data_IF_393477887536
#
_entry.id   IF_393477887536
#
_cell.length_a   1.000
_cell.length_b   1.000
_cell.length_c   1.000
_cell.angle_alpha   90.00
_cell.angle_beta   90.00
_cell.angle_gamma   90.00
#
_symmetry.space_group_name_H-M   'P 1'
#
loop_
_entity.id
_entity.type
_entity.pdbx_description
1 polymer ?
#
# COMPACT_ATOMS: atom_id res chain seq x y z
N UNK A 1 -50.02 15.02 20.47
CA UNK A 1 -49.57 14.43 19.13
C UNK A 1 -48.94 15.84 18.78
N UNK A 2 -48.93 16.65 18.84
CA UNK A 2 -48.11 17.80 18.38
C UNK A 2 -46.79 17.96 18.80
N UNK A 3 -46.70 17.77 20.58
CA UNK A 3 -45.37 17.44 20.49
C UNK A 3 -44.58 16.47 20.38
N UNK A 4 -44.90 15.13 20.00
CA UNK A 4 -44.35 14.45 19.32
C UNK A 4 -43.40 14.48 18.46
N UNK A 5 -44.21 15.43 17.23
CA UNK A 5 -43.96 15.97 16.08
C UNK A 5 -42.40 16.57 16.41
N UNK A 6 -42.64 17.64 17.35
CA UNK A 6 -41.75 18.99 17.49
C UNK A 6 -40.68 18.15 17.92
N UNK A 7 -40.79 17.31 19.13
CA UNK A 7 -39.68 16.80 19.82
C UNK A 7 -38.48 15.41 18.54
N UNK A 8 -39.13 15.17 17.60
CA UNK A 8 -38.77 14.31 16.54
C UNK A 8 -38.19 15.07 15.56
N UNK A 9 -38.16 16.91 15.72
CA UNK A 9 -37.56 17.45 14.97
C UNK A 9 -36.42 18.06 15.47
N UNK A 10 -36.40 18.23 16.70
CA UNK A 10 -35.52 18.86 17.46
C UNK A 10 -34.55 18.28 18.45
N UNK A 11 -35.06 17.32 18.98
CA UNK A 11 -34.40 16.06 19.81
C UNK A 11 -34.16 14.38 19.08
N UNK A 12 -34.70 14.57 17.93
CA UNK A 12 -34.58 13.06 17.35
C UNK A 12 -34.40 11.86 17.86
N UNK A 13 -34.68 10.95 18.30
CA UNK A 13 -33.86 9.76 19.14
C UNK A 13 -34.22 8.33 18.18
N UNK A 14 -33.18 7.63 17.88
CA UNK A 14 -33.15 6.24 16.98
C UNK A 14 -32.51 5.17 17.77
N UNK A 15 -33.23 4.35 17.77
CA UNK A 15 -32.85 2.82 18.09
C UNK A 15 -32.08 1.93 17.10
N UNK A 16 -32.38 2.91 15.66
CA UNK A 16 -31.18 2.66 14.55
C UNK A 16 -29.65 2.53 14.76
N UNK A 17 -28.89 2.16 15.56
CA UNK A 17 -27.55 2.85 16.15
C UNK A 17 -26.93 1.61 16.19
N UNK A 18 -25.87 1.23 15.67
CA UNK A 18 -24.64 0.65 15.86
C UNK A 18 -23.29 1.10 15.51
N UNK A 19 -22.50 0.53 16.75
CA UNK A 19 -20.41 0.63 16.83
C UNK A 19 -20.19 0.19 15.43
N UNK A 20 -19.66 0.92 14.85
CA UNK A 20 -18.86 0.51 13.86
C UNK A 20 -17.41 0.85 13.57
N UNK A 21 -16.22 -0.52 12.46
CA UNK A 21 -15.41 0.12 12.78
C UNK A 21 -14.82 -0.66 11.61
N UNK A 22 -13.72 -0.38 11.58
CA UNK A 22 -12.87 -1.02 10.07
C UNK A 22 -12.34 -2.39 10.04
N UNK A 23 -13.31 -3.20 9.27
CA UNK A 23 -12.34 -4.61 9.04
C UNK A 23 -12.14 -4.83 8.08
N UNK A 24 -10.45 -5.35 8.99
CA UNK A 24 -9.38 -5.45 7.79
C UNK A 24 -9.47 -7.04 7.66
N UNK A 25 -9.51 -7.54 6.50
CA UNK A 25 -8.83 -9.12 6.06
C UNK A 25 -7.90 -9.01 6.03
N UNK A 26 -6.99 -9.67 7.13
CA UNK A 26 -5.26 -9.84 7.11
C UNK A 26 -4.56 -10.95 6.23
N UNK A 27 -4.25 -11.02 4.94
CA UNK A 27 -3.95 -12.08 3.69
C UNK A 27 -2.16 -11.54 4.26
N UNK A 28 -1.88 -13.32 3.75
CA UNK A 28 -0.39 -13.25 3.85
C UNK A 28 0.14 -13.06 1.98
N UNK A 29 1.63 -12.09 2.36
CA UNK A 29 1.76 -12.12 1.17
C UNK A 29 2.51 -12.87 0.33
N UNK A 30 2.94 -14.18 0.86
CA UNK A 30 3.57 -15.59 0.67
C UNK A 30 2.78 -16.52 0.93
N UNK A 31 2.96 -17.71 -0.08
CA UNK A 31 2.19 -18.88 0.17
C UNK A 31 2.97 -20.14 0.55
N UNK A 32 2.90 -20.85 1.88
CA UNK A 32 3.22 -22.07 2.13
C UNK A 32 2.36 -22.70 3.35
N UNK A 33 2.95 -24.05 3.53
CA UNK A 33 2.28 -24.49 4.81
C UNK A 33 2.63 -23.83 6.03
N UNK A 34 1.43 -23.46 7.08
CA UNK A 34 1.42 -22.99 8.25
C UNK A 34 1.95 -24.09 9.18
N UNK A 35 3.12 -23.47 10.11
CA UNK A 35 3.90 -24.26 10.80
C UNK A 35 3.60 -23.77 12.46
N UNK A 36 3.37 -22.32 12.62
CA UNK A 36 2.78 -22.27 13.87
C UNK A 36 1.53 -20.98 13.98
N UNK A 37 0.78 -21.15 14.97
CA UNK A 37 -0.33 -19.81 15.12
C UNK A 37 -0.56 -19.53 16.64
N UNK A 38 0.28 -18.35 16.71
CA UNK A 38 0.61 -17.76 17.90
C UNK A 38 -0.35 -17.33 18.80
N UNK A 39 -1.78 -17.17 18.05
CA UNK A 39 -2.92 -16.51 18.17
C UNK A 39 -4.05 -16.90 18.16
N UNK A 40 -4.67 -16.89 19.36
CA UNK A 40 -6.31 -17.66 19.14
C UNK A 40 -7.22 -16.67 18.92
N UNK A 41 -8.43 -17.02 18.56
CA UNK A 41 -9.70 -16.64 18.00
C UNK A 41 -10.19 -15.56 19.31
N UNK A 42 -10.77 -14.25 18.83
CA UNK A 42 -10.89 -13.29 19.87
C UNK A 42 -10.10 -12.85 20.64
N UNK A 43 -8.61 -12.82 20.14
CA UNK A 43 -7.60 -12.44 21.06
C UNK A 43 -7.16 -11.23 20.47
N UNK A 44 -6.93 -10.38 22.06
CA UNK A 44 -6.40 -8.78 21.48
C UNK A 44 -4.82 -9.16 20.86
N UNK A 45 -4.33 -7.89 20.48
CA UNK A 45 -3.23 -8.33 19.84
C UNK A 45 -2.77 -6.27 19.55
N UNK A 46 -1.22 -6.70 20.08
CA UNK A 46 -0.50 -5.38 20.04
C UNK A 46 -0.10 -4.92 18.71
N UNK A 47 0.39 -4.04 18.23
CA UNK A 47 1.29 -3.74 16.81
C UNK A 47 2.75 -4.23 17.13
N UNK A 48 3.02 -5.09 16.25
CA UNK A 48 3.91 -6.30 15.95
C UNK A 48 3.85 -7.17 16.77
N UNK A 49 2.73 -7.49 17.04
CA UNK A 49 2.55 -9.03 17.56
C UNK A 49 2.86 -10.20 16.36
N UNK A 50 3.57 -11.25 16.93
CA UNK A 50 3.39 -12.48 15.91
C UNK A 50 2.21 -13.08 15.61
N UNK A 51 1.36 -13.28 14.22
CA UNK A 51 0.52 -13.56 14.82
C UNK A 51 0.38 -15.42 13.84
N UNK A 52 0.91 -16.03 13.06
CA UNK A 52 1.33 -17.13 12.69
C UNK A 52 2.32 -16.75 12.03
N UNK A 53 3.17 -18.20 11.48
CA UNK A 53 4.47 -18.41 11.06
C UNK A 53 4.28 -19.33 9.83
N UNK A 54 4.90 -19.20 8.52
CA UNK A 54 4.56 -20.20 7.56
C UNK A 54 5.96 -20.79 7.42
N UNK A 55 6.13 -21.72 6.53
CA UNK A 55 7.32 -22.46 6.21
C UNK A 55 8.14 -22.00 5.54
N UNK A 56 9.40 -21.38 6.53
CA UNK A 56 10.42 -20.61 5.85
C UNK A 56 11.55 -21.17 5.13
N UNK A 57 11.34 -22.73 4.91
CA UNK A 57 12.35 -23.44 4.55
C UNK A 57 12.50 -23.04 3.12
N UNK A 58 11.74 -22.83 2.34
CA UNK A 58 11.84 -22.86 1.07
C UNK A 58 12.80 -21.17 0.71
N UNK A 59 11.99 -20.55 1.30
CA UNK A 59 12.51 -18.68 1.55
C UNK A 59 13.83 -18.49 1.70
N UNK A 60 14.31 -19.27 2.84
CA UNK A 60 15.81 -19.61 3.35
C UNK A 60 16.56 -20.28 2.49
N UNK A 61 16.31 -20.86 1.79
CA UNK A 61 16.97 -21.67 0.62
C UNK A 61 17.20 -20.09 -0.90
N UNK A 62 16.12 -19.76 -0.89
CA UNK A 62 15.87 -18.64 -2.03
C UNK A 62 16.99 -17.36 -1.60
N UNK A 63 16.74 -17.54 -0.59
CA UNK A 63 17.81 -16.15 0.15
C UNK A 63 19.77 -16.72 -0.14
N UNK A 64 19.22 -18.27 0.18
CA UNK A 64 20.94 -18.16 0.10
C UNK A 64 21.53 -18.66 -1.65
N UNK A 65 20.81 -18.90 -2.02
CA UNK A 65 21.00 -18.77 -3.62
C UNK A 65 20.87 -17.80 -4.13
N UNK A 66 20.15 -16.51 -3.97
CA UNK A 66 20.56 -15.35 -4.34
C UNK A 66 21.97 -14.64 -3.46
N UNK A 67 22.49 -15.17 -2.59
CA UNK A 67 23.58 -14.65 -1.88
C UNK A 67 24.79 -15.39 -3.21
N UNK A 68 24.22 -16.71 -3.18
CA UNK A 68 25.60 -17.21 -3.90
C UNK A 68 25.76 -16.29 -5.54
N UNK A 69 24.36 -16.03 -6.25
CA UNK A 69 24.07 -15.28 -7.53
C UNK A 69 24.89 -14.35 -7.23
N UNK A 70 25.25 -13.58 -6.30
CA UNK A 70 25.41 -11.76 -5.99
C UNK A 70 26.87 -12.47 -6.00
N UNK A 71 27.63 -13.03 -5.30
CA UNK A 71 29.08 -13.54 -5.43
C UNK A 71 29.42 -13.49 -6.28
N UNK A 72 28.53 -14.51 -7.24
CA UNK A 72 29.19 -14.67 -9.05
C UNK A 72 28.95 -13.43 -9.82
N UNK A 73 27.89 -12.70 -9.74
CA UNK A 73 27.90 -11.23 -10.01
C UNK A 73 29.44 -10.43 -9.71
N UNK A 74 30.05 -10.42 -8.46
CA UNK A 74 30.77 -9.87 -8.29
C UNK A 74 32.28 -10.32 -8.32
N UNK A 75 32.31 -11.84 -9.03
CA UNK A 75 33.34 -12.41 -9.67
C UNK A 75 33.31 -12.04 -11.14
N UNK A 76 32.30 -12.28 -11.79
CA UNK A 76 31.89 -11.85 -13.19
C UNK A 76 32.15 -10.23 -13.09
N UNK A 77 31.84 -9.18 -12.33
CA UNK A 77 32.69 -7.76 -12.49
C UNK A 77 33.48 -7.51 -12.61
N UNK A 78 34.57 -8.46 -11.58
CA UNK A 78 36.22 -8.55 -11.63
C UNK A 78 36.75 -8.89 -12.64
N UNK A 79 35.97 -10.16 -13.41
CA UNK A 79 36.47 -10.37 -14.51
C UNK A 79 36.71 -9.48 -15.54
N UNK A 80 35.66 -8.50 -15.95
CA UNK A 80 35.33 -7.51 -16.57
C UNK A 80 36.04 -6.31 -16.42
N UNK A 81 36.67 -5.96 -15.53
CA UNK A 81 37.81 -5.14 -14.86
C UNK A 81 39.12 -5.76 -15.58
N UNK A 82 39.58 -7.09 -15.33
CA UNK A 82 40.58 -7.32 -16.26
C UNK A 82 40.40 -7.59 -17.81
N UNK A 83 39.52 -7.44 -18.22
CA UNK A 83 38.76 -7.32 -19.69
C UNK A 83 38.76 -5.70 -19.84
N UNK A 84 39.01 -4.90 -19.52
CA UNK A 84 38.59 -3.54 -19.50
C UNK A 84 40.20 -3.19 -19.72
N UNK A 85 41.21 -3.56 -18.46
CA UNK A 85 42.74 -3.16 -18.81
C UNK A 85 43.31 -4.36 -20.05
N UNK A 86 43.06 -5.58 -20.16
CA UNK A 86 43.31 -6.17 -21.61
C UNK A 86 43.18 -5.42 -22.61
N UNK A 87 41.77 -4.41 -22.79
CA UNK A 87 41.64 -3.56 -24.25
C UNK A 87 41.98 -2.30 -24.37
N UNK A 88 42.19 -1.81 -23.06
CA UNK A 88 43.38 -0.36 -22.99
C UNK A 88 44.59 -1.04 -23.19
N UNK A 89 45.49 -2.04 -23.23
CA UNK A 89 46.81 -2.37 -23.46
C UNK A 89 46.36 -2.46 -25.22
N UNK A 90 45.33 -3.25 -25.80
CA UNK A 90 45.66 -3.60 -26.98
C UNK A 90 45.09 -1.77 -27.91
N UNK A 91 44.60 -1.23 -26.96
CA UNK A 91 44.24 -0.09 -27.35
C UNK A 91 45.69 1.22 -27.49
N UNK A 92 46.45 0.60 -26.46
CA UNK A 92 47.99 1.46 -26.65
C UNK A 92 49.02 1.04 -26.94
N UNK A 93 48.93 -0.33 -27.21
CA UNK A 93 49.44 -1.03 -29.07
C UNK A 93 49.15 -0.31 -30.29
N UNK A 94 47.84 -0.28 -30.60
CA UNK A 94 47.27 0.20 -31.97
C UNK A 94 47.29 1.41 -31.97
N UNK A 95 47.42 2.24 -30.77
CA UNK A 95 47.88 3.56 -30.74
C UNK A 95 49.45 4.18 -30.88
N UNK A 96 49.91 3.19 -31.17
CA UNK A 96 51.32 3.31 -31.29
C UNK A 96 51.80 2.91 -32.72
N UNK A 97 51.35 2.12 -33.11
CA UNK A 97 51.10 1.18 -34.27
C UNK A 97 50.32 2.74 -35.59
N UNK A 98 49.30 3.11 -35.15
CA UNK A 98 48.86 4.44 -35.96
C UNK A 98 49.64 5.84 -36.08
N UNK A 99 50.11 6.18 -34.55
CA UNK A 99 51.83 7.08 -34.58
C UNK A 99 52.75 7.10 -35.18
N UNK A 100 53.04 5.22 -35.42
CA UNK A 100 54.42 5.22 -36.69
C UNK A 100 53.89 5.23 -37.96
N UNK A 101 52.45 4.65 -38.28
CA UNK A 101 51.95 4.78 -39.71
C UNK A 101 51.58 6.34 -40.25
N UNK A 102 51.36 7.56 -38.98
CA UNK A 102 51.00 8.87 -39.33
C UNK A 102 52.35 9.43 -39.75
N UNK A 103 53.41 9.17 -38.94
CA UNK A 103 55.06 10.05 -38.67
C UNK A 103 55.44 9.16 -40.34
N UNK A 104 55.21 7.89 -40.57
CA UNK A 104 55.93 7.31 -42.04
C UNK A 104 54.93 8.11 -42.78
N UNK A 105 53.74 8.28 -43.08
CA UNK A 105 52.90 8.78 -44.27
C UNK A 105 53.27 10.39 -44.41
N UNK A 106 53.77 11.12 -43.06
CA UNK A 106 54.01 12.61 -43.09
C UNK A 106 55.39 12.30 -44.17
N UNK A 107 56.27 12.11 -43.63
CA UNK A 107 57.60 11.80 -43.88
C UNK A 107 57.87 11.36 -45.24
N UNK A 108 56.65 10.24 -45.94
CA UNK A 108 56.98 10.22 -47.66
C UNK A 108 56.11 10.83 -48.71
N UNK A 109 55.05 11.84 -47.68
CA UNK A 109 54.47 12.70 -48.64
C UNK A 109 55.33 14.39 -48.30
N UNK A 110 56.17 14.47 -47.91
CA UNK A 110 57.02 15.54 -47.66
C UNK A 110 57.78 15.39 -49.13
N UNK A 111 58.77 14.12 -49.10
CA UNK A 111 59.67 13.48 -50.02
C UNK A 111 58.77 13.18 -51.44
N UNK A 112 57.83 12.83 -51.25
CA UNK A 112 57.12 12.51 -52.55
C UNK A 112 56.49 14.24 -53.18
N UNK A 113 56.73 15.31 -52.72
CA UNK A 113 56.48 16.26 -53.15
C UNK A 113 57.77 17.30 -53.81
N UNK A 114 58.76 16.92 -53.32
CA UNK A 114 60.27 17.08 -53.71
C UNK A 114 60.40 15.64 -54.45
N UNK A 115 59.86 15.48 -54.83
CA UNK A 115 59.98 14.57 -56.11
C UNK A 115 61.25 13.06 -56.23
N UNK A 116 61.21 12.46 -54.52
CA UNK A 116 62.11 11.86 -53.96
C UNK A 116 61.91 10.49 -53.91
N UNK A 117 60.72 10.06 -54.04
CA UNK A 117 60.01 9.21 -53.82
C UNK A 117 58.64 8.84 -55.08
N UNK A 118 58.06 7.28 -55.32
CA UNK A 118 57.07 7.29 -56.15
C UNK A 118 55.68 7.91 -55.23
N UNK A 119 55.02 7.98 -56.46
CA UNK A 119 53.74 8.42 -56.25
C UNK A 119 53.11 6.87 -55.69
N UNK A 120 53.07 5.56 -56.00
CA UNK A 120 52.68 4.23 -55.36
C UNK A 120 53.40 4.35 -54.15
N UNK A 121 54.09 4.51 -53.62
CA UNK A 121 55.09 4.21 -52.52
C UNK A 121 54.19 5.67 -51.39
N UNK A 122 53.88 6.40 -51.83
CA UNK A 122 52.85 7.71 -51.06
C UNK A 122 51.10 7.46 -50.61
N UNK A 123 50.97 6.29 -52.09
CA UNK A 123 49.79 5.82 -51.54
C UNK A 123 49.56 4.63 -50.87
N UNK A 124 50.71 3.79 -51.01
CA UNK A 124 50.36 2.94 -49.96
C UNK A 124 50.68 3.04 -48.64
N UNK A 125 51.77 4.32 -48.65
CA UNK A 125 51.66 4.99 -46.94
C UNK A 125 50.48 5.25 -46.54
N UNK A 126 49.83 6.03 -47.33
CA UNK A 126 48.30 6.75 -47.37
C UNK A 126 47.38 5.61 -46.82
N UNK A 127 47.55 4.28 -47.58
CA UNK A 127 46.62 3.08 -47.38
C UNK A 127 46.79 2.90 -45.70
N UNK A 128 48.12 2.30 -45.44
CA UNK A 128 48.72 2.15 -44.56
C UNK A 128 48.14 2.76 -43.27
N UNK A 129 48.39 4.10 -43.29
CA UNK A 129 47.75 4.99 -42.09
C UNK A 129 46.18 4.71 -42.30
N UNK A 130 45.57 4.58 -43.01
CA UNK A 130 43.91 5.03 -43.04
C UNK A 130 43.63 3.59 -42.26
N UNK A 131 44.11 2.19 -42.71
CA UNK A 131 44.11 1.28 -41.91
C UNK A 131 44.34 1.40 -40.48
N UNK A 132 45.39 1.86 -39.98
CA UNK A 132 45.89 2.01 -38.24
C UNK A 132 44.76 3.15 -38.26
N UNK A 133 44.74 3.99 -38.52
CA UNK A 133 43.32 4.34 -38.03
C UNK A 133 42.13 4.38 -37.68
N UNK A 134 41.82 3.06 -38.68
CA UNK A 134 40.24 2.21 -38.92
C UNK A 134 40.50 1.11 -37.43
N UNK A 135 41.79 0.38 -37.43
CA UNK A 135 42.16 0.13 -36.49
C UNK A 135 42.13 0.56 -34.37
N UNK A 136 43.02 1.38 -34.92
CA UNK A 136 42.66 2.64 -33.40
C UNK A 136 41.36 2.76 -33.09
N UNK A 137 40.14 3.19 -33.88
CA UNK A 137 38.88 3.54 -33.80
C UNK A 137 38.31 2.47 -33.23
N UNK A 138 38.77 0.86 -34.06
CA UNK A 138 37.63 -0.09 -33.26
C UNK A 138 37.90 -1.10 -32.01
N UNK A 139 39.31 -0.65 -31.57
CA UNK A 139 39.74 -1.02 -30.41
C UNK A 139 39.49 0.28 -29.29
N UNK A 140 39.11 1.47 -29.78
CA UNK A 140 38.67 2.35 -28.82
C UNK A 140 37.49 1.92 -28.27
N UNK A 141 36.44 1.92 -29.99
CA UNK A 141 35.09 1.59 -29.21
C UNK A 141 34.92 0.35 -28.36
N UNK A 142 35.94 -1.10 -29.14
CA UNK A 142 35.46 -1.76 -28.14
C UNK A 142 35.82 -2.15 -26.49
N UNK A 143 36.67 -0.75 -25.97
CA UNK A 143 37.38 -0.86 -24.79
C UNK A 143 35.98 0.42 -24.13
N UNK A 144 35.30 0.96 -25.04
CA UNK A 144 33.93 1.79 -24.33
C UNK A 144 32.94 1.24 -24.21
N UNK A 145 32.63 -0.16 -25.14
CA UNK A 145 31.72 -1.16 -24.93
C UNK A 145 31.48 -2.15 -24.00
N UNK A 146 32.75 -2.62 -23.18
CA UNK A 146 33.49 -3.30 -21.96
C UNK A 146 32.84 -2.34 -20.78
N UNK A 147 33.51 -1.34 -20.86
CA UNK A 147 33.57 -0.44 -19.34
C UNK A 147 32.16 0.03 -19.42
N UNK A 148 31.00 0.18 -20.15
CA UNK A 148 29.25 0.53 -20.53
C UNK A 148 29.16 -0.74 -19.45
N UNK A 149 29.51 -1.94 -19.53
CA UNK A 149 29.25 -2.97 -18.91
C UNK A 149 29.79 -2.92 -17.42
N UNK A 150 30.31 -1.75 -16.51
CA UNK A 150 30.73 -1.83 -15.51
C UNK A 150 30.08 -1.16 -14.51
N UNK A 151 29.19 -0.02 -15.24
CA UNK A 151 28.50 1.03 -14.32
C UNK A 151 29.51 1.95 -13.94
N UNK A 152 29.11 2.94 -12.85
CA UNK A 152 29.83 4.34 -12.57
C UNK A 152 30.74 3.46 -11.93
N UNK A 153 30.71 2.83 -10.54
CA UNK A 153 31.41 2.78 -9.57
C UNK A 153 31.63 1.09 -9.27
N UNK A 154 32.53 0.60 -8.47
CA UNK A 154 32.36 -0.90 -8.40
C UNK A 154 31.15 -1.53 -7.24
N UNK A 155 30.95 -2.43 -7.91
CA UNK A 155 29.82 -2.91 -7.13
C UNK A 155 28.44 -2.63 -7.58
N UNK A 156 28.41 -1.68 -8.88
CA UNK A 156 27.26 -1.14 -9.59
C UNK A 156 26.83 -1.64 -10.87
N UNK A 157 27.77 -2.76 -11.39
CA UNK A 157 27.49 -3.55 -12.94
C UNK A 157 26.29 -3.44 -12.43
N UNK A 158 25.54 -3.91 -13.74
CA UNK A 158 24.36 -3.86 -14.19
C UNK A 158 23.96 -5.57 -13.18
N UNK A 159 24.67 -6.71 -13.63
CA UNK A 159 24.88 -7.86 -13.33
C UNK A 159 24.47 -7.96 -11.74
N UNK A 160 25.93 -7.05 -10.65
CA UNK A 160 25.56 -7.13 -9.64
C UNK A 160 24.61 -6.38 -8.90
N UNK A 161 23.50 -5.20 -9.44
CA UNK A 161 22.65 -4.70 -8.95
C UNK A 161 21.51 -5.60 -9.43
N UNK A 162 21.32 -6.30 -10.45
CA UNK A 162 20.29 -7.58 -10.56
C UNK A 162 20.50 -8.86 -10.07
N UNK A 163 21.77 -8.59 -9.36
CA UNK A 163 21.65 -9.68 -8.23
C UNK A 163 21.60 -9.17 -7.14
N UNK A 164 21.83 -8.03 -6.32
CA UNK A 164 21.54 -7.20 -5.10
C UNK A 164 19.75 -7.12 -5.28
N UNK A 165 19.49 -7.07 -6.26
CA UNK A 165 17.62 -6.90 -5.99
C UNK A 165 17.03 -8.13 -5.72
N UNK A 166 17.15 -9.23 -6.30
CA UNK A 166 17.06 -11.03 -6.60
C UNK A 166 17.46 -11.15 -4.48
N UNK A 167 18.22 -10.61 -4.67
CA UNK A 167 19.02 -11.21 -2.79
C UNK A 167 17.79 -10.49 -1.94
N UNK A 168 17.76 -8.53 -2.53
CA UNK A 168 16.78 -7.90 -1.64
C UNK A 168 15.42 -9.08 -1.47
N UNK A 169 14.50 -9.08 -2.87
CA UNK A 169 13.61 -9.68 -3.11
C UNK A 169 13.51 -11.09 -1.92
N UNK A 170 14.11 -12.23 -1.89
CA UNK A 170 14.27 -13.24 -1.57
C UNK A 170 14.00 -13.03 -0.12
N UNK A 171 14.68 -11.80 0.47
CA UNK A 171 14.95 -11.74 1.81
C UNK A 171 13.84 -10.99 2.09
N UNK A 172 13.28 -10.24 1.58
CA UNK A 172 11.45 -9.45 1.94
C UNK A 172 10.44 -10.94 2.17
N UNK A 173 10.34 -11.20 0.89
CA UNK A 173 9.92 -12.66 0.98
C UNK A 173 10.00 -13.47 2.15
N UNK A 174 11.42 -14.32 2.64
CA UNK A 174 11.51 -14.79 3.94
C UNK A 174 11.04 -14.06 4.85
N UNK A 175 11.36 -12.44 4.98
CA UNK A 175 10.53 -11.43 6.54
C UNK A 175 8.81 -12.02 6.58
N UNK A 176 8.25 -12.14 4.99
CA UNK A 176 7.12 -12.22 4.87
C UNK A 176 6.56 -13.70 5.10
N UNK A 177 7.30 -14.52 6.06
CA UNK A 177 6.94 -16.14 6.29
C UNK A 177 6.68 -15.55 7.60
N UNK A 178 6.60 -14.34 8.18
CA UNK A 178 5.85 -14.25 9.45
C UNK A 178 5.16 -13.21 9.49
N UNK A 179 4.07 -13.42 10.08
CA UNK A 179 3.06 -12.11 9.99
C UNK A 179 2.77 -11.66 11.16
N UNK A 180 2.74 -10.39 11.06
CA UNK A 180 2.30 -9.35 11.98
C UNK A 180 1.17 -8.66 12.41
N UNK A 181 1.07 -8.23 13.32
CA UNK A 181 -0.30 -7.60 13.64
C UNK A 181 0.24 -6.20 13.57
N UNK A 182 -0.40 -5.13 12.36
CA UNK A 182 -0.11 -4.05 11.69
C UNK A 182 -0.49 -2.65 12.92
N UNK A 183 -1.37 -3.14 13.95
CA UNK A 183 -1.69 -1.79 15.13
C UNK A 183 -2.23 -2.57 15.92
N UNK A 184 -2.67 -1.99 16.93
CA UNK A 184 -2.85 -2.54 18.19
C UNK A 184 -4.58 -2.76 17.55
N UNK A 185 -5.17 -4.10 17.95
CA UNK A 185 -6.71 -4.83 17.67
C UNK A 185 -7.31 -6.07 18.20
N UNK A 186 -7.80 -6.45 17.48
CA UNK A 186 -8.82 -7.47 17.82
C UNK A 186 -8.98 -8.55 16.56
N UNK A 187 -8.28 -9.97 16.88
CA UNK A 187 -8.05 -11.01 15.66
C UNK A 187 -9.53 -11.55 15.95
N UNK A 188 -10.55 -12.16 14.69
CA UNK A 188 -11.79 -12.64 14.55
C UNK A 188 -12.01 -13.65 13.63
N UNK A 189 -12.97 -14.47 13.29
CA UNK A 189 -12.44 -15.14 12.59
C UNK A 189 -11.64 -15.92 11.96
N UNK A 190 -10.75 -16.20 12.98
CA UNK A 190 -9.48 -17.33 12.57
C UNK A 190 -9.53 -18.57 11.89
N UNK A 191 -9.35 -19.07 10.72
CA UNK A 191 -9.52 -20.08 9.72
C UNK A 191 -8.32 -20.65 9.60
N UNK A 192 -7.67 -20.28 10.75
CA UNK A 192 -6.25 -20.57 10.05
C UNK A 192 -5.56 -21.87 11.38
N UNK A 193 -5.05 -22.90 10.59
CA UNK A 193 -4.65 -24.53 11.59
C UNK A 193 -3.53 -24.85 11.25
N UNK A 194 -2.26 -25.36 12.31
CA UNK A 194 -1.05 -26.15 11.69
C UNK A 194 -1.15 -26.99 10.70
N UNK A 195 -0.60 -26.89 9.43
CA UNK A 195 -0.44 -27.77 8.71
C UNK A 195 -1.78 -27.28 7.65
N UNK A 196 -2.30 -26.21 7.76
CA UNK A 196 -3.55 -25.55 6.24
C UNK A 196 -2.22 -24.98 5.14
N UNK A 197 -2.59 -25.30 4.25
CA UNK A 197 -1.84 -24.13 3.42
C UNK A 197 -2.20 -22.97 3.16
N UNK A 198 -1.24 -21.55 3.48
CA UNK A 198 -1.38 -20.56 3.52
C UNK A 198 -1.19 -20.43 1.55
N UNK A 199 -2.10 -18.95 1.21
CA UNK A 199 -2.26 -18.45 0.44
C UNK A 199 -1.87 -16.85 -0.26
N UNK A 200 -1.10 -16.59 -1.08
CA UNK A 200 -0.76 -15.41 -1.67
C UNK A 200 -1.77 -14.19 -1.21
N UNK A 201 -2.23 -13.41 -0.43
CA UNK A 201 -3.70 -12.56 -0.67
C UNK A 201 -4.77 -12.93 -0.91
N UNK A 202 -4.65 -14.35 0.03
CA UNK A 202 -6.13 -14.63 0.43
C UNK A 202 -6.14 -14.05 2.31
N UNK A 203 -6.88 -13.39 2.27
CA UNK A 203 -7.43 -13.13 3.32
C UNK A 203 -7.55 -14.80 4.21
N UNK A 204 -6.86 -15.15 5.39
CA UNK A 204 -7.19 -15.84 6.63
C UNK A 204 -8.20 -15.95 7.87
N UNK A 205 -7.73 -14.53 8.30
CA UNK A 205 -8.36 -13.89 9.74
C UNK A 205 -8.67 -12.44 9.37
N UNK A 206 -9.52 -12.08 10.34
CA UNK A 206 -10.34 -10.83 9.91
C UNK A 206 -9.62 -10.04 11.40
N UNK A 207 -8.95 -8.53 11.38
CA UNK A 207 -8.49 -7.91 12.19
C UNK A 207 -9.31 -6.23 12.20
N UNK A 208 -9.78 -6.34 13.67
CA UNK A 208 -10.29 -5.14 13.95
C UNK A 208 -9.51 -4.02 14.73
N UNK A 209 -9.22 -2.84 14.22
CA UNK A 209 -8.49 -1.90 15.26
C UNK A 209 -9.53 -1.01 16.33
N UNK A 210 -9.21 -0.99 17.41
CA UNK A 210 -9.49 -1.20 18.66
C UNK A 210 -9.92 0.75 18.86
N UNK A 211 -8.63 1.38 17.83
CA UNK A 211 -8.54 2.41 17.73
C UNK A 211 -9.65 3.72 16.60
N UNK A 212 -10.27 2.43 16.31
CA UNK A 212 -11.14 2.94 14.69
C UNK A 212 -12.51 2.36 15.15
N UNK A 213 -12.96 2.29 16.20
CA UNK A 213 -14.21 2.39 16.41
C UNK A 213 -14.74 4.01 16.18
N UNK A 214 -16.31 3.35 15.80
CA UNK A 214 -17.35 4.76 15.37
C UNK A 214 -18.66 4.11 15.99
N UNK A 215 -19.84 5.14 16.56
CA UNK A 215 -20.92 5.29 16.16
C UNK A 215 -21.77 5.89 15.20
N UNK A 216 -22.44 4.88 14.49
CA UNK A 216 -23.36 5.90 13.11
C UNK A 216 -24.99 4.92 13.48
N UNK A 217 -25.72 6.27 12.93
CA UNK A 217 -27.11 6.15 13.49
C UNK A 217 -27.87 6.40 12.56
N UNK A 218 -29.17 5.58 11.72
CA UNK A 218 -29.98 6.06 10.66
C UNK A 218 -31.17 6.92 11.53
N UNK A 219 -30.99 8.30 10.83
CA UNK A 219 -32.74 8.77 10.82
C UNK A 219 -33.08 9.74 9.80
N UNK A 220 -34.64 9.54 10.70
CA UNK A 220 -35.24 10.08 9.41
C UNK A 220 -34.79 11.17 8.97
N UNK A 221 -35.01 11.43 7.50
CA UNK A 221 -34.71 12.64 6.69
C UNK A 221 -35.02 13.75 7.57
N UNK A 222 -36.71 13.78 7.73
CA UNK A 222 -37.09 15.17 8.19
C UNK A 222 -36.30 15.57 9.60
N UNK A 223 -36.09 14.48 10.41
CA UNK A 223 -35.34 14.72 11.86
C UNK A 223 -33.85 15.46 11.57
N UNK A 224 -33.48 14.84 10.54
CA UNK A 224 -31.81 15.58 10.37
C UNK A 224 -32.04 17.08 9.92
N UNK A 225 -32.96 17.59 9.44
CA UNK A 225 -33.55 18.72 8.54
C UNK A 225 -32.42 19.93 9.45
N UNK A 226 -32.95 20.27 11.03
CA UNK A 226 -32.15 21.26 11.85
C UNK A 226 -30.64 21.35 12.40
N UNK A 227 -30.44 19.62 11.88
CA UNK A 227 -28.87 19.11 12.96
C UNK A 227 -27.85 19.55 11.66
N UNK A 228 -26.53 20.26 12.24
CA UNK A 228 -26.03 20.80 11.64
C UNK A 228 -24.40 19.69 12.27
N UNK A 229 -23.11 20.20 11.59
CA UNK A 229 -21.71 19.81 12.43
C UNK A 229 -22.08 20.68 13.82
N UNK A 230 -22.33 21.17 14.41
CA UNK A 230 -22.25 22.06 15.77
C UNK A 230 -23.38 20.77 16.47
N UNK A 231 -24.38 20.14 16.48
CA UNK A 231 -25.08 19.18 17.14
C UNK A 231 -24.64 18.46 17.88
N UNK A 232 -24.96 18.18 19.06
CA UNK A 232 -24.65 16.94 19.79
C UNK A 232 -25.24 16.04 19.96
N UNK A 233 -24.62 14.47 20.40
CA UNK A 233 -25.32 13.67 20.65
C UNK A 233 -24.96 12.88 21.95
N UNK A 234 -26.01 12.26 22.65
CA UNK A 234 -26.36 11.47 23.94
C UNK A 234 -26.30 10.12 22.73
N UNK A 235 -25.63 8.92 23.01
CA UNK A 235 -25.69 7.68 23.41
C UNK A 235 -25.61 6.99 24.30
N UNK A 236 -26.47 6.07 24.45
CA UNK A 236 -26.45 4.64 25.47
C UNK A 236 -26.20 3.30 24.61
N UNK A 237 -25.53 2.80 25.12
CA UNK A 237 -25.64 1.55 24.58
C UNK A 237 -26.30 0.09 25.25
N UNK A 238 -26.55 -1.09 24.76
CA UNK A 238 -27.44 -1.81 24.98
C UNK A 238 -26.71 -2.88 25.95
N UNK A 239 -25.29 -2.75 25.85
CA UNK A 239 -24.17 -3.37 26.68
C UNK A 239 -23.81 -2.46 27.90
N UNK A 240 -23.80 -1.25 28.26
CA UNK A 240 -24.05 -0.12 29.19
C UNK A 240 -25.41 0.43 29.69
N UNK A 241 -26.24 -0.06 29.96
CA UNK A 241 -28.05 0.18 30.38
C UNK A 241 -27.24 1.02 31.45
N UNK A 242 -28.06 2.46 31.31
CA UNK A 242 -27.79 3.46 32.37
C UNK A 242 -26.68 4.17 32.05
N UNK A 243 -26.19 3.76 31.21
CA UNK A 243 -24.26 4.83 31.40
C UNK A 243 -24.99 5.59 29.38
N UNK A 244 -24.31 6.88 30.51
CA UNK A 244 -24.95 8.31 28.79
C UNK A 244 -23.64 8.80 27.76
N UNK A 245 -23.45 7.95 26.83
CA UNK A 245 -21.85 8.46 26.21
C UNK A 245 -22.24 10.07 25.89
N UNK A 246 -21.17 11.24 25.92
CA UNK A 246 -21.42 12.25 25.04
C UNK A 246 -20.49 12.01 23.49
N UNK A 247 -21.24 12.50 22.49
CA UNK A 247 -20.92 12.04 21.63
C UNK A 247 -21.05 13.73 20.33
N UNK A 248 -20.40 13.56 19.42
CA UNK A 248 -20.36 15.19 18.49
C UNK A 248 -20.58 14.73 16.90
N UNK A 249 -21.03 15.47 15.80
CA UNK A 249 -21.83 15.01 15.04
C UNK A 249 -20.34 15.25 14.02
N UNK A 250 -19.62 14.04 13.47
CA UNK A 250 -18.62 13.83 12.66
C UNK A 250 -19.06 14.68 11.29
N UNK A 251 -19.96 13.53 10.62
CA UNK A 251 -20.38 13.51 9.42
C UNK A 251 -21.96 13.51 8.97
N UNK A 252 -22.27 13.27 8.40
CA UNK A 252 -23.54 13.30 7.73
C UNK A 252 -23.22 12.66 6.30
N UNK A 253 -24.08 11.28 5.98
CA UNK A 253 -23.69 10.47 4.42
C UNK A 253 -24.21 11.68 3.73
N UNK A 254 -23.69 11.88 2.28
CA UNK A 254 -24.38 12.95 1.42
C UNK A 254 -25.30 11.94 0.41
N UNK A 255 -25.12 10.57 0.04
CA UNK A 255 -26.58 9.90 -0.62
C UNK A 255 -26.73 8.54 0.18
N UNK A 256 -27.45 8.01 -0.53
CA UNK A 256 -28.22 6.36 -0.28
C UNK A 256 -27.79 5.91 -0.99
N UNK A 257 -27.87 4.44 -0.96
CA UNK A 257 -27.48 3.37 -2.12
C UNK A 257 -28.96 3.65 -3.35
N UNK A 258 -29.99 4.16 -2.71
CA UNK A 258 -31.18 4.05 -3.54
C UNK A 258 -31.15 5.28 -4.88
N UNK A 259 -30.45 6.13 -4.68
CA UNK A 259 -29.86 7.17 -5.47
C UNK A 259 -29.36 6.57 -6.32
N UNK A 260 -28.35 5.55 -6.89
CA UNK A 260 -27.36 5.76 -7.56
C UNK A 260 -28.04 5.07 -8.84
N UNK A 261 -28.26 5.40 -9.81
CA UNK A 261 -28.84 4.75 -11.30
C UNK A 261 -27.17 4.43 -11.96
N UNK A 262 -27.18 3.37 -12.20
CA UNK A 262 -25.92 2.82 -12.80
C UNK A 262 -26.32 3.26 -14.18
N UNK A 263 -25.37 4.24 -14.60
CA UNK A 263 -25.14 4.84 -16.06
C UNK A 263 -25.25 3.32 -17.13
N UNK A 264 -26.46 3.03 -17.62
CA UNK A 264 -26.68 2.08 -18.53
C UNK A 264 -27.20 2.41 -19.82
N UNK A 265 -26.81 3.89 -20.21
CA UNK A 265 -27.31 4.40 -21.79
C UNK A 265 -28.74 4.17 -21.93
N UNK A 266 -30.57 3.88 -20.79
CA UNK A 266 -31.35 3.33 -21.17
C UNK A 266 -32.32 5.21 -20.32
N UNK A 267 -33.22 5.56 -21.21
CA UNK A 267 -33.99 6.27 -20.99
C UNK A 267 -34.38 6.21 -19.13
N UNK A 268 -34.31 7.19 -18.10
CA UNK A 268 -34.61 6.88 -16.90
C UNK A 268 -35.98 6.37 -16.52
N UNK A 269 -36.16 4.99 -16.33
CA UNK A 269 -37.78 4.80 -15.71
C UNK A 269 -38.34 5.08 -14.42
N UNK A 270 -39.00 6.33 -14.41
CA UNK A 270 -40.01 6.79 -13.34
C UNK A 270 -40.06 5.44 -12.43
N UNK A 271 -39.89 5.32 -11.09
CA UNK A 271 -40.44 4.23 -10.45
C UNK A 271 -41.69 4.87 -10.03
N UNK A 272 -42.49 3.82 -10.41
CA UNK A 272 -44.35 4.33 -9.90
C UNK A 272 -44.30 3.15 -9.08
N UNK A 273 -44.50 3.98 -7.91
CA UNK A 273 -44.85 3.17 -6.29
C UNK A 273 -46.21 3.15 -6.35
N UNK A 274 -46.96 2.37 -6.21
CA UNK A 274 -47.91 2.13 -5.25
C UNK A 274 -48.37 2.84 -3.99
N UNK A 275 -47.52 2.63 -3.35
CA UNK A 275 -47.45 2.94 -1.53
C UNK A 275 -47.75 3.85 -1.43
N UNK A 276 -49.31 4.50 -1.12
CA UNK A 276 -50.11 5.57 -0.23
C UNK A 276 -49.59 6.11 0.33
N UNK A 277 -48.24 5.43 1.22
CA UNK A 277 -47.59 6.41 2.33
C UNK A 277 -46.02 5.80 2.06
N UNK A 278 -45.38 6.50 1.65
CA UNK A 278 -44.23 6.22 1.00
C UNK A 278 -43.09 6.38 2.36
N UNK A 279 -42.55 5.33 2.42
CA UNK A 279 -41.56 4.93 3.55
C UNK A 279 -40.51 6.14 3.78
N UNK A 280 -39.84 6.65 5.18
CA UNK A 280 -39.45 7.28 5.65
C UNK A 280 -37.67 6.99 5.21
N UNK A 281 -37.45 7.56 4.58
CA UNK A 281 -35.96 7.76 3.51
C UNK A 281 -34.86 7.95 5.55
N UNK A 282 -34.01 7.67 5.65
CA UNK A 282 -33.38 7.56 6.76
C UNK A 282 -31.70 7.85 5.98
N UNK A 283 -31.10 8.96 6.81
CA UNK A 283 -29.56 9.49 6.71
C UNK A 283 -29.44 8.75 7.75
N UNK A 284 -28.34 8.06 7.00
CA UNK A 284 -26.82 7.86 8.55
C UNK A 284 -25.98 9.13 8.68
N UNK A 285 -26.10 9.38 10.23
CA UNK A 285 -25.21 10.37 10.79
C UNK A 285 -24.01 9.61 11.56
N UNK A 286 -23.35 9.76 11.28
CA UNK A 286 -21.79 9.23 11.81
C UNK A 286 -21.37 10.19 13.20
N UNK A 287 -21.13 9.78 14.17
CA UNK A 287 -20.77 10.35 15.47
C UNK A 287 -18.76 10.03 15.99
N UNK A 288 -18.27 11.18 16.63
CA UNK A 288 -17.32 11.00 17.04
C UNK A 288 -17.33 11.18 18.63
N UNK A 289 -16.63 10.69 19.44
CA UNK A 289 -16.33 10.93 20.70
C UNK A 289 -14.80 11.69 20.72
N UNK A 290 -14.92 12.44 21.88
CA UNK A 290 -13.36 12.13 22.05
C UNK A 290 -12.73 10.94 23.59
N UNK A 291 -14.27 10.36 24.09
CA UNK A 291 -13.65 9.21 25.10
C UNK A 291 -13.50 8.22 24.20
N UNK A 292 -12.60 7.30 24.74
CA UNK A 292 -12.42 5.98 23.94
C UNK A 292 -13.81 5.03 23.97
N UNK A 293 -14.05 4.27 23.18
CA UNK A 293 -15.13 3.26 23.53
C UNK A 293 -15.01 2.39 24.18
N UNK A 294 -15.76 2.25 24.92
CA UNK A 294 -15.42 1.07 26.30
C UNK A 294 -14.93 0.19 25.41
N UNK A 295 -14.13 -0.72 25.83
CA UNK A 295 -13.33 -1.91 25.39
C UNK A 295 -14.52 -3.52 25.42
N UNK A 296 -15.97 -3.30 26.19
CA UNK A 296 -16.50 -4.12 25.94
C UNK A 296 -17.61 -4.50 24.44
N UNK A 297 -17.35 -2.93 24.10
CA UNK A 297 -18.18 -2.96 22.86
C UNK A 297 -17.23 -3.35 22.07
N UNK A 298 -18.32 -4.17 20.83
CA UNK A 298 -17.72 -4.76 19.55
C UNK A 298 -18.44 -4.20 18.43
N UNK A 299 -18.09 -4.28 17.30
CA UNK A 299 -18.60 -3.70 15.54
C UNK A 299 -19.86 -4.40 15.70
N UNK A 300 -20.81 -3.74 15.87
CA UNK A 300 -22.33 -4.18 15.94
C UNK A 300 -23.14 -4.30 17.07
N UNK A 301 -21.86 -3.52 17.95
CA UNK A 301 -23.27 -3.37 19.26
C UNK A 301 -24.03 -2.39 19.14
N UNK A 302 -24.80 -2.74 19.45
CA UNK A 302 -26.52 -1.55 19.15
C UNK A 302 -26.12 -0.26 20.32
N UNK A 303 -26.53 0.83 19.60
CA UNK A 303 -26.87 1.78 20.73
C UNK A 303 -28.14 2.64 20.31
N UNK A 304 -28.70 3.03 21.57
CA UNK A 304 -29.79 4.00 20.90
C UNK A 304 -28.95 5.86 21.13
N UNK A 305 -29.59 6.38 19.82
CA UNK A 305 -28.69 8.28 19.83
C UNK A 305 -29.93 9.03 20.04
N UNK A 306 -29.62 9.82 20.74
CA UNK A 306 -30.15 11.17 20.64
C UNK A 306 -29.51 12.67 20.28
N UNK A 307 -29.91 13.35 19.41
CA UNK A 307 -29.38 14.02 18.63
C UNK A 307 -29.49 15.64 19.48
N UNK A 308 -29.40 16.55 19.56
CA UNK A 308 -29.98 17.68 19.84
C UNK A 308 -28.91 19.13 19.86
N UNK A 309 -29.59 20.12 19.17
CA UNK A 309 -28.95 21.79 18.85
C UNK A 309 -28.33 21.72 20.55
N UNK A 310 -27.16 22.36 20.49
CA UNK A 310 -26.12 22.80 21.49
C UNK A 310 -26.64 24.17 22.10
N UNK A 311 -27.18 24.93 21.23
CA UNK A 311 -27.28 26.34 21.03
C UNK A 311 -28.47 26.41 22.44
N UNK A 312 -29.48 25.54 23.06
CA UNK A 312 -30.85 25.55 23.38
C UNK A 312 -30.56 24.93 24.89
N UNK A 313 -30.67 25.18 25.86
CA UNK A 313 -30.80 24.47 27.13
C UNK A 313 -32.47 23.57 26.95
N UNK A 314 -33.12 23.97 26.91
CA UNK A 314 -34.06 22.74 26.99
C UNK A 314 -34.24 21.66 25.99
N UNK A 315 -33.53 21.86 25.23
CA UNK A 315 -33.67 20.53 23.75
C UNK A 315 -33.10 20.00 24.87
N UNK A 316 -31.43 20.12 25.35
CA UNK A 316 -30.58 19.10 26.07
C UNK A 316 -30.98 18.85 27.14
N UNK A 317 -31.69 19.36 28.21
CA UNK A 317 -32.17 19.11 29.12
C UNK A 317 -33.62 17.67 28.18
N UNK A 318 -34.38 18.09 27.45
CA UNK A 318 -35.17 16.96 26.84
C UNK A 318 -34.58 16.13 26.58
N UNK A 319 -33.27 16.15 25.60
CA UNK A 319 -32.33 14.97 24.80
C UNK A 319 -31.96 14.13 25.99
N UNK A 320 -31.31 14.75 27.26
CA UNK A 320 -30.49 14.07 28.83
C UNK A 320 -31.81 13.19 29.54
N UNK A 321 -33.11 13.58 29.50
CA UNK A 321 -34.36 13.26 29.69
C UNK A 321 -34.53 11.56 29.11
N UNK A 322 -34.44 11.81 27.98
CA UNK A 322 -35.15 10.61 26.86
C UNK A 322 -34.14 9.61 26.98
N UNK A 323 -32.60 10.47 26.00
CA UNK A 323 -31.42 9.08 26.47
C UNK A 323 -31.49 8.39 27.81
N UNK A 324 -31.81 9.05 29.69
CA UNK A 324 -31.86 8.43 30.69
C UNK A 324 -33.10 7.21 30.56
N UNK A 325 -33.97 7.77 30.09
CA UNK A 325 -35.49 6.87 30.02
C UNK A 325 -35.03 5.69 29.16
N UNK A 326 -34.49 5.76 27.84
CA UNK A 326 -34.00 4.57 27.03
C UNK A 326 -32.74 3.81 27.55
N UNK A 327 -32.17 3.94 28.12
CA UNK A 327 -31.04 3.61 29.35
C UNK A 327 -31.44 2.83 30.15
N UNK A 328 -32.42 3.51 30.94
CA UNK A 328 -32.98 2.79 31.73
C UNK A 328 -33.84 1.23 31.61
N UNK A 329 -34.26 1.65 30.22
CA UNK A 329 -35.28 0.68 29.81
C UNK A 329 -34.25 -0.35 29.15
N UNK A 330 -32.78 -0.27 28.77
CA UNK A 330 -32.23 -1.75 28.00
C UNK A 330 -31.86 -2.65 29.64
N UNK A 331 -32.18 -2.39 30.43
CA UNK A 331 -32.56 -2.93 31.87
C UNK A 331 -33.71 -4.14 31.84
N UNK A 332 -35.02 -3.91 31.08
CA UNK A 332 -36.30 -4.82 30.78
C UNK A 332 -36.35 -5.28 29.91
N UNK A 333 -35.63 -5.50 28.65
CA UNK A 333 -34.96 -6.29 28.00
C UNK A 333 -34.00 -6.19 27.27
#
# INVERSE_FOLDING_TARGET
MAYIIVADRYAPLTTESRVYGYVVQLAPEVSGPIIDVAIGNNQHVEKGQLLFTINNSKYTLAVNKAKVALQQAYEQEKSLYAQVEAAIANTASSNANYNNATAEYQRISKLAKNNLVSTSMRDSAYANYQAARSTLHAYKQQTLAIKAKLGESGGDSSLVMAAKNNLAQAALDLSHTQVFAPNKGVITNLQLEVGAMATANQPMLTFIPIDSLWVAADFREKATALISKTSAAYVTYDALPGQVFNFTVASRDFGVAAAQQTASGQLTSVEVSNRWVRDAQRIRVNLSSEQAIPEQLFVGSRATVVLYPVDNVWWKTLASMQINLAGLLHYVY
#
